data_IF_010651099232
#
_entry.id   IF_010651099232
#
_cell.length_a   1.000
_cell.length_b   1.000
_cell.length_c   1.000
_cell.angle_alpha   90.00
_cell.angle_beta   90.00
_cell.angle_gamma   90.00
#
_symmetry.space_group_name_H-M   'P 1'
#
loop_
_entity.id
_entity.type
_entity.pdbx_description
1 polymer ?
#
# COMPACT_ATOMS: atom_id res chain seq x y z
N UNK A 1 35.01 3.36 -38.73
CA UNK A 1 35.39 4.06 -37.46
C UNK A 1 34.43 3.83 -36.33
N UNK A 2 34.13 3.54 -35.42
CA UNK A 2 32.84 3.43 -34.90
C UNK A 2 32.10 4.36 -34.13
N UNK A 3 30.55 4.48 -34.62
CA UNK A 3 30.31 5.62 -33.91
C UNK A 3 29.32 4.91 -32.82
N UNK A 4 29.43 5.04 -31.30
CA UNK A 4 29.23 4.55 -30.27
C UNK A 4 28.02 5.59 -29.73
N UNK A 5 26.79 5.43 -29.45
CA UNK A 5 25.58 6.91 -29.34
C UNK A 5 26.22 6.47 -27.57
N UNK A 6 26.18 7.67 -27.12
CA UNK A 6 26.85 7.83 -26.03
C UNK A 6 25.46 7.60 -25.11
N UNK A 7 25.20 6.62 -24.13
CA UNK A 7 24.56 6.00 -22.97
C UNK A 7 24.05 7.02 -22.42
N UNK A 8 22.54 7.41 -22.84
CA UNK A 8 21.98 8.46 -21.88
C UNK A 8 21.21 7.13 -20.95
N UNK A 9 22.12 7.53 -19.34
CA UNK A 9 21.12 6.94 -18.96
C UNK A 9 20.36 7.14 -18.14
N UNK A 10 19.20 6.36 -17.74
CA UNK A 10 17.76 6.66 -17.97
C UNK A 10 17.54 7.97 -16.57
N UNK A 11 17.29 9.36 -16.97
CA UNK A 11 16.98 10.27 -15.59
C UNK A 11 15.73 9.72 -14.98
N UNK A 12 15.86 9.14 -13.92
CA UNK A 12 14.37 8.76 -13.26
C UNK A 12 13.64 10.09 -13.00
N UNK A 13 12.32 10.33 -13.32
CA UNK A 13 12.32 11.89 -13.13
C UNK A 13 11.89 11.92 -11.20
N UNK A 14 12.01 13.39 -10.85
CA UNK A 14 11.73 13.68 -9.68
C UNK A 14 10.45 12.94 -9.32
N UNK A 15 9.12 12.85 -9.83
CA UNK A 15 7.61 13.03 -9.71
C UNK A 15 8.11 11.02 -9.30
N UNK A 16 8.64 10.15 -10.05
CA UNK A 16 8.73 8.65 -9.63
C UNK A 16 9.07 8.75 -8.93
N UNK A 17 10.51 9.46 -8.48
CA UNK A 17 11.02 8.95 -6.93
C UNK A 17 10.43 9.13 -5.58
N UNK A 18 9.38 10.78 -5.76
CA UNK A 18 8.76 10.91 -4.64
C UNK A 18 7.30 9.92 -4.57
N UNK A 19 6.80 9.21 -5.47
CA UNK A 19 6.06 8.37 -5.89
C UNK A 19 6.35 6.76 -5.31
N UNK A 20 7.62 6.46 -5.46
CA UNK A 20 8.59 5.31 -4.87
C UNK A 20 9.00 5.68 -3.46
N UNK A 21 9.06 6.45 -3.21
CA UNK A 21 9.54 7.14 -1.38
C UNK A 21 7.94 7.21 -0.62
N UNK A 22 6.74 7.36 -1.36
CA UNK A 22 5.87 7.38 -0.45
C UNK A 22 5.35 6.09 -0.60
N UNK A 23 5.29 5.03 -1.69
CA UNK A 23 4.84 3.41 -1.24
C UNK A 23 5.44 2.99 -0.79
N UNK A 24 7.30 3.25 -0.51
CA UNK A 24 8.22 2.67 0.64
C UNK A 24 7.85 3.22 2.06
N UNK A 25 7.52 4.38 2.13
CA UNK A 25 7.27 4.89 3.70
C UNK A 25 5.66 4.32 4.06
N UNK A 26 4.90 3.77 3.31
CA UNK A 26 3.52 3.35 3.26
C UNK A 26 3.63 1.95 3.81
N UNK A 27 4.60 1.36 2.64
CA UNK A 27 5.39 -0.12 3.74
C UNK A 27 5.99 -0.22 4.49
N UNK A 28 6.72 0.71 4.68
CA UNK A 28 7.10 0.63 6.30
C UNK A 28 6.79 1.03 6.86
N UNK A 29 5.52 1.76 7.14
CA UNK A 29 4.43 1.92 8.27
C UNK A 29 3.29 0.69 8.10
N UNK A 30 3.05 0.06 7.18
CA UNK A 30 1.98 -1.14 7.17
C UNK A 30 3.12 -2.50 8.17
N UNK A 31 4.56 -2.51 7.83
CA UNK A 31 5.71 -3.65 8.45
C UNK A 31 5.85 -3.38 9.94
N UNK A 32 6.03 -2.28 10.43
CA UNK A 32 5.77 -1.81 11.44
C UNK A 32 4.91 -2.34 12.28
N UNK A 33 3.34 -1.87 11.87
CA UNK A 33 2.12 -2.19 12.18
C UNK A 33 2.47 -3.91 12.67
N UNK A 34 2.85 -4.56 11.24
CA UNK A 34 3.08 -6.04 11.57
C UNK A 34 3.74 -6.51 12.89
N UNK A 35 5.14 -5.73 12.71
CA UNK A 35 5.54 -6.75 13.58
C UNK A 35 5.38 -6.05 15.36
N UNK A 36 4.67 -4.83 15.49
CA UNK A 36 4.59 -4.13 16.93
C UNK A 36 3.05 -4.78 17.31
N UNK A 37 2.70 -5.98 16.49
CA UNK A 37 1.23 -6.40 17.02
C UNK A 37 0.65 -6.96 18.34
N UNK A 38 2.07 -7.06 18.65
CA UNK A 38 2.15 -7.94 20.23
C UNK A 38 1.96 -7.42 21.54
N UNK A 39 1.77 -6.08 21.68
CA UNK A 39 1.93 -4.82 22.45
C UNK A 39 0.99 -4.56 23.38
N UNK A 40 -0.12 -4.19 22.89
CA UNK A 40 -1.55 -4.31 23.75
C UNK A 40 -2.42 -3.76 22.47
N UNK A 41 -3.81 -4.64 22.72
CA UNK A 41 -4.82 -4.79 21.95
C UNK A 41 -5.63 -3.19 21.51
N UNK A 42 -5.74 -2.19 22.81
CA UNK A 42 -5.72 -0.65 22.34
C UNK A 42 -5.08 0.11 21.78
N UNK A 43 -3.59 -0.37 21.88
CA UNK A 43 -2.30 0.30 21.24
C UNK A 43 -2.30 0.27 19.86
N UNK A 44 -2.72 -1.33 19.59
CA UNK A 44 -2.66 -1.48 18.24
C UNK A 44 -3.89 -1.24 17.24
N UNK A 45 -4.92 -1.22 18.38
CA UNK A 45 -6.30 -0.60 17.48
C UNK A 45 -6.14 0.62 17.26
N UNK A 46 -5.99 1.69 17.47
CA UNK A 46 -5.49 3.23 17.31
C UNK A 46 -4.26 3.42 16.39
N UNK A 47 -3.14 2.54 16.53
CA UNK A 47 -2.28 2.18 15.29
C UNK A 47 -2.95 2.05 13.65
N UNK A 48 -3.80 0.54 13.91
CA UNK A 48 -4.43 0.29 12.73
C UNK A 48 -5.38 1.35 11.94
N UNK A 49 -6.01 1.67 12.95
CA UNK A 49 -6.91 2.90 12.99
C UNK A 49 -6.35 3.94 12.11
N UNK A 50 -5.50 4.71 12.38
CA UNK A 50 -4.28 5.68 11.85
C UNK A 50 -3.84 5.21 10.53
N UNK A 51 -3.61 4.10 10.57
CA UNK A 51 -2.29 3.79 9.17
C UNK A 51 -3.91 3.26 7.83
N UNK A 52 -5.05 3.31 8.46
CA UNK A 52 -6.14 2.89 7.31
C UNK A 52 -6.17 4.46 6.43
N UNK A 53 -6.51 5.16 7.69
CA UNK A 53 -6.56 6.40 7.44
C UNK A 53 -5.29 7.02 6.78
N UNK A 54 -4.30 7.06 7.11
CA UNK A 54 -3.15 7.08 5.90
C UNK A 54 -3.38 6.69 4.73
N UNK A 55 -3.52 5.59 4.44
CA UNK A 55 -3.62 5.27 3.39
C UNK A 55 -5.06 5.45 2.31
N UNK A 56 -5.85 5.64 3.23
CA UNK A 56 -6.93 6.42 2.43
C UNK A 56 -6.79 7.64 1.67
N UNK A 57 -6.32 8.42 2.99
CA UNK A 57 -5.49 9.91 2.48
C UNK A 57 -4.13 9.59 1.05
N UNK A 58 -3.77 8.74 1.14
CA UNK A 58 -2.71 8.74 0.11
C UNK A 58 -3.14 8.32 -1.21
N UNK A 59 -4.33 7.21 -1.26
CA UNK A 59 -5.01 6.80 -2.51
C UNK A 59 -5.48 8.23 -3.20
N UNK A 60 -6.55 9.20 -2.10
CA UNK A 60 -7.24 10.39 -2.57
C UNK A 60 -6.31 11.40 -3.32
N UNK A 61 -5.03 11.20 -2.54
CA UNK A 61 -4.34 12.03 -3.23
C UNK A 61 -3.45 11.38 -5.10
N UNK A 62 -3.46 10.43 -4.55
CA UNK A 62 -3.43 9.51 -6.11
C UNK A 62 -4.49 9.49 -7.21
N UNK A 63 -5.52 9.88 -6.70
CA UNK A 63 -7.06 9.95 -7.30
C UNK A 63 -6.62 11.30 -8.16
N UNK A 64 -6.90 12.24 -7.21
CA UNK A 64 -6.45 14.07 -7.77
C UNK A 64 -5.38 14.17 -8.48
N UNK A 65 -4.46 13.19 -8.43
CA UNK A 65 -2.63 13.84 -9.22
C UNK A 65 -3.28 12.88 -10.73
N UNK A 66 -4.20 12.09 -10.99
CA UNK A 66 -4.93 11.18 -11.96
C UNK A 66 -6.01 11.77 -12.71
N UNK A 67 -6.80 12.32 -11.70
CA UNK A 67 -8.16 13.10 -12.22
C UNK A 67 -8.70 14.69 -12.91
N UNK A 68 -7.16 15.22 -12.28
CA UNK A 68 -7.04 16.70 -12.81
C UNK A 68 -8.30 17.43 -11.73
N UNK A 69 -8.27 18.54 -12.62
CA UNK A 69 -9.28 20.03 -11.91
C UNK A 69 -10.72 18.84 -12.33
N UNK A 70 -11.14 17.79 -12.81
CA UNK A 70 -11.91 16.97 -13.03
C UNK A 70 -12.85 15.62 -12.40
N UNK A 71 -11.76 16.45 -10.81
CA UNK A 71 -12.24 15.84 -9.28
C UNK A 71 -13.91 15.67 -8.83
N UNK A 72 -14.42 16.42 -9.94
CA UNK A 72 -16.08 16.63 -9.97
C UNK A 72 -17.48 15.82 -9.81
N UNK A 73 -16.93 14.80 -10.34
CA UNK A 73 -17.93 13.37 -9.97
C UNK A 73 -18.27 13.32 -8.99
N UNK A 74 -19.39 13.48 -7.78
CA UNK A 74 -19.49 12.96 -6.89
C UNK A 74 -19.46 12.02 -6.76
N UNK A 75 -19.69 10.98 -7.37
CA UNK A 75 -20.08 9.33 -7.75
C UNK A 75 -18.11 8.72 -7.25
N UNK A 76 -17.48 9.74 -7.78
CA UNK A 76 -15.75 8.94 -7.80
C UNK A 76 -15.52 9.13 -6.23
N UNK A 77 -15.92 10.11 -5.62
CA UNK A 77 -15.52 10.59 -4.04
C UNK A 77 -16.55 10.13 -3.40
N UNK A 78 -17.59 9.40 -3.60
CA UNK A 78 -18.52 8.49 -2.73
C UNK A 78 -17.94 7.16 -2.76
N UNK A 79 -17.40 6.36 -4.33
CA UNK A 79 -16.94 5.34 -4.23
C UNK A 79 -15.42 4.98 -3.60
N UNK A 80 -14.71 6.39 -3.34
CA UNK A 80 -13.77 6.19 -2.51
C UNK A 80 -13.96 6.08 -1.07
N UNK A 81 -14.66 7.17 -0.80
CA UNK A 81 -15.57 7.45 0.21
C UNK A 81 -15.55 6.28 1.05
N UNK A 82 -16.72 5.05 0.22
CA UNK A 82 -17.81 3.90 0.83
C UNK A 82 -16.19 2.75 0.71
N UNK A 83 -15.19 2.68 0.15
CA UNK A 83 -14.24 2.01 -0.16
C UNK A 83 -13.57 2.02 1.24
N UNK A 84 -13.34 3.59 1.39
CA UNK A 84 -12.12 3.23 2.75
C UNK A 84 -12.89 2.80 4.19
N UNK A 85 -14.46 3.83 4.25
CA UNK A 85 -15.17 2.94 5.37
C UNK A 85 -15.65 1.64 5.69
N UNK A 86 -15.45 0.53 4.26
CA UNK A 86 -15.77 -0.89 4.52
C UNK A 86 -14.40 -1.03 5.12
N UNK A 87 -13.39 -0.38 4.54
CA UNK A 87 -11.70 -1.38 4.92
C UNK A 87 -12.04 -0.58 6.56
N UNK A 88 -12.08 0.53 6.95
CA UNK A 88 -11.97 1.20 8.26
C UNK A 88 -12.74 0.06 9.13
N UNK A 89 -13.70 -0.12 8.39
CA UNK A 89 -15.11 -0.99 9.60
C UNK A 89 -14.41 -2.04 9.77
N UNK A 90 -14.26 -2.90 8.60
CA UNK A 90 -13.30 -4.04 8.88
C UNK A 90 -12.22 -4.59 10.04
N UNK A 91 -11.63 -3.13 9.60
CA UNK A 91 -10.21 -2.92 10.98
C UNK A 91 -11.00 -3.53 12.42
N UNK A 92 -12.09 -2.41 12.38
CA UNK A 92 -12.98 -1.98 13.90
C UNK A 92 -13.64 -3.36 14.50
N UNK A 93 -13.89 -4.07 13.40
CA UNK A 93 -14.47 -5.49 13.71
C UNK A 93 -13.72 -6.80 14.54
N UNK A 94 -11.97 -6.20 13.75
CA UNK A 94 -11.54 -7.63 14.01
C UNK A 94 -10.88 -6.99 15.89
N UNK A 95 -11.36 -5.75 16.16
CA UNK A 95 -11.23 -5.47 17.74
C UNK A 95 -12.47 -5.74 18.45
N UNK A 96 -13.68 -6.01 17.69
CA UNK A 96 -14.69 -6.75 18.35
C UNK A 96 -14.95 -8.20 18.66
N UNK A 97 -13.59 -8.82 17.28
CA UNK A 97 -13.68 -10.28 17.66
C UNK A 97 -12.78 -10.33 18.91
N UNK A 98 -11.62 -9.71 18.90
CA UNK A 98 -10.39 -9.68 20.06
C UNK A 98 -11.11 -9.17 21.15
N UNK A 99 -11.97 -8.60 21.54
CA UNK A 99 -12.96 -7.96 22.74
C UNK A 99 -13.51 -9.22 22.92
N UNK A 100 -14.00 -10.45 22.36
CA UNK A 100 -15.32 -11.34 22.25
C UNK A 100 -14.53 -12.52 22.38
N UNK A 101 -12.91 -12.19 22.78
CA UNK A 101 -11.95 -13.56 22.60
C UNK A 101 -11.67 -14.58 21.77
N UNK A 102 -12.28 -14.01 20.55
CA UNK A 102 -12.05 -14.79 19.50
C UNK A 102 -11.21 -14.71 18.43
N UNK A 103 -10.50 -13.64 18.89
CA UNK A 103 -9.34 -13.72 18.04
C UNK A 103 -8.20 -13.28 18.83
N UNK A 104 -6.98 -13.79 18.69
CA UNK A 104 -5.92 -13.74 19.91
C UNK A 104 -5.24 -11.80 19.27
N UNK A 105 -4.82 -11.07 20.45
CA UNK A 105 -4.24 -10.03 19.72
C UNK A 105 -2.87 -9.85 19.32
N UNK A 106 -2.12 -11.49 19.31
CA UNK A 106 -1.05 -11.23 18.58
C UNK A 106 -1.40 -11.33 16.99
N UNK A 107 -2.36 -12.03 16.74
CA UNK A 107 -3.02 -12.48 15.44
C UNK A 107 -3.66 -10.64 14.97
N UNK A 108 -3.80 -10.24 15.54
CA UNK A 108 -4.34 -8.55 14.73
C UNK A 108 -3.25 -7.78 13.37
N UNK A 109 -2.04 -8.24 13.36
CA UNK A 109 -0.94 -7.76 12.37
C UNK A 109 -1.16 -8.28 10.94
N UNK A 110 -1.71 -9.80 11.21
CA UNK A 110 -1.72 -10.57 10.20
C UNK A 110 -2.89 -10.35 9.44
N UNK A 111 -3.83 -9.99 10.25
CA UNK A 111 -5.62 -9.91 9.98
C UNK A 111 -5.97 -8.63 9.54
N UNK A 112 -5.59 -7.35 9.76
CA UNK A 112 -5.24 -6.13 9.56
C UNK A 112 -4.46 -5.63 8.74
N UNK A 113 -3.16 -6.59 8.66
CA UNK A 113 -1.91 -6.13 6.98
C UNK A 113 -3.09 -6.58 5.76
N UNK A 114 -3.79 -7.75 6.31
CA UNK A 114 -4.27 -8.70 5.13
C UNK A 114 -5.42 -8.14 4.68
N UNK A 115 -6.53 -7.11 5.18
CA UNK A 115 -7.76 -6.28 5.38
C UNK A 115 -6.86 -4.97 4.53
N UNK A 116 -6.05 -4.59 5.31
CA UNK A 116 -5.17 -3.40 4.13
C UNK A 116 -4.53 -3.27 3.20
N UNK A 117 -4.24 -4.79 3.09
CA UNK A 117 -3.48 -5.25 1.29
C UNK A 117 -4.53 -5.02 0.68
N UNK A 118 -5.48 -6.10 0.69
CA UNK A 118 -7.27 -6.12 0.03
C UNK A 118 -7.59 -4.93 -0.11
N UNK A 119 -7.71 -3.80 0.95
CA UNK A 119 -8.40 -2.87 0.68
C UNK A 119 -7.36 -1.57 -0.83
N UNK A 120 -6.14 -1.89 -0.20
CA UNK A 120 -5.13 -1.09 -1.38
C UNK A 120 -4.94 -1.83 -2.77
N UNK A 121 -5.31 -2.94 -2.44
CA UNK A 121 -5.41 -3.47 -3.99
C UNK A 121 -6.76 -3.02 -4.68
N UNK A 122 -7.79 -3.22 -4.07
CA UNK A 122 -8.96 -3.45 -4.95
C UNK A 122 -9.12 -1.28 -4.72
N UNK A 123 -8.70 -1.07 -4.48
CA UNK A 123 -8.77 0.31 -4.32
C UNK A 123 -7.70 0.68 -5.95
N UNK A 124 -6.66 0.03 -5.93
CA UNK A 124 -5.89 0.17 -7.43
C UNK A 124 -6.39 0.06 -8.58
N UNK A 125 -7.90 -1.43 -8.46
CA UNK A 125 -8.07 -1.83 -9.51
C UNK A 125 -9.36 -0.73 -10.38
N UNK A 126 -9.73 0.34 -9.34
CA UNK A 126 -10.61 1.18 -9.77
C UNK A 126 -10.18 3.01 -10.06
N UNK A 127 -8.70 2.84 -8.90
CA UNK A 127 -7.94 4.48 -9.45
C UNK A 127 -6.51 4.18 -10.19
N UNK A 128 -5.85 3.08 -9.39
CA UNK A 128 -4.26 3.24 -9.89
C UNK A 128 -3.97 2.03 -9.99
N UNK A 129 -3.55 1.23 -10.76
CA UNK A 129 -2.55 0.31 -10.98
C UNK A 129 -0.82 0.06 -10.59
N UNK A 130 -0.64 1.14 -9.94
CA UNK A 130 0.12 1.73 -8.28
C UNK A 130 -0.48 1.30 -7.26
N UNK A 131 -1.09 1.38 -6.93
CA UNK A 131 -1.73 0.92 -5.41
C UNK A 131 -2.28 -0.62 -5.80
N UNK A 132 -2.44 -1.35 -7.03
CA UNK A 132 -2.28 -2.18 -7.19
C UNK A 132 -1.50 -3.35 -6.57
N UNK A 133 -0.37 -2.80 -7.12
CA UNK A 133 1.07 -3.02 -6.54
C UNK A 133 1.15 -3.11 -5.56
N UNK A 134 1.11 -2.33 -4.58
CA UNK A 134 1.49 -2.10 -3.30
C UNK A 134 0.57 -2.70 -2.18
N UNK A 135 -1.08 -3.04 -2.91
CA UNK A 135 -1.44 -3.86 -1.89
C UNK A 135 -1.03 -5.41 -2.24
N UNK A 136 -0.72 -5.76 -3.01
CA UNK A 136 0.25 -7.21 -3.45
C UNK A 136 0.85 -7.29 -2.92
N UNK A 137 2.03 -6.54 -3.02
CA UNK A 137 3.24 -6.24 -1.91
C UNK A 137 2.89 -6.19 -0.35
N UNK A 138 2.05 -5.85 -0.24
CA UNK A 138 1.47 -5.73 1.29
C UNK A 138 0.77 -7.46 1.65
N UNK A 139 0.29 -7.84 0.95
CA UNK A 139 -0.51 -9.13 0.60
C UNK A 139 0.55 -9.92 0.75
N UNK A 140 1.62 -10.15 -0.07
CA UNK A 140 2.97 -11.26 0.08
C UNK A 140 3.48 -11.09 1.43
N UNK A 141 3.91 -9.65 1.69
CA UNK A 141 4.25 -9.33 3.31
C UNK A 141 3.86 -9.90 4.24
N UNK A 142 2.51 -10.03 4.65
CA UNK A 142 1.66 -10.09 5.16
C UNK A 142 1.32 -11.49 5.66
N UNK A 143 1.45 -12.75 4.48
CA UNK A 143 1.51 -13.97 3.95
C UNK A 143 3.03 -14.61 4.62
N UNK A 144 3.79 -13.81 4.29
CA UNK A 144 5.21 -14.31 4.66
C UNK A 144 5.77 -14.23 6.00
N UNK A 145 5.18 -12.92 6.53
CA UNK A 145 5.28 -13.09 8.09
C UNK A 145 4.82 -14.62 9.10
N UNK A 146 3.52 -14.80 8.36
CA UNK A 146 2.91 -15.94 9.13
C UNK A 146 3.69 -17.21 8.54
N UNK A 147 4.54 -17.28 8.03
CA UNK A 147 5.50 -19.05 7.73
C UNK A 147 6.97 -18.43 7.62
N UNK A 148 7.76 -17.70 8.08
CA UNK A 148 8.63 -17.26 7.69
C UNK A 148 9.46 -16.49 9.09
N UNK A 149 10.56 -17.41 9.79
CA UNK A 149 10.69 -16.86 11.40
C UNK A 149 11.59 -16.06 10.81
N UNK A 150 12.55 -15.76 10.09
CA UNK A 150 13.60 -13.96 9.67
C UNK A 150 12.46 -13.33 8.38
N UNK A 151 11.60 -12.73 8.69
CA UNK A 151 10.59 -12.33 7.57
C UNK A 151 10.97 -11.23 7.62
N UNK A 152 12.23 -10.65 7.94
CA UNK A 152 12.71 -9.22 8.00
C UNK A 152 12.97 -9.14 6.53
N UNK A 153 13.97 -9.93 6.04
CA UNK A 153 14.98 -10.31 4.79
C UNK A 153 13.53 -10.27 3.43
N UNK A 154 12.63 -11.08 3.84
CA UNK A 154 11.64 -10.83 2.83
C UNK A 154 10.64 -10.00 2.62
N UNK A 155 10.25 -8.94 4.08
CA UNK A 155 9.76 -7.82 3.59
C UNK A 155 10.40 -6.36 3.41
N UNK A 156 12.09 -6.89 3.42
CA UNK A 156 12.91 -5.67 2.55
C UNK A 156 12.72 -6.43 0.96
N UNK A 157 12.97 -7.32 0.93
CA UNK A 157 12.99 -8.12 -0.77
C UNK A 157 11.88 -7.56 -1.07
N UNK A 158 10.44 -7.43 -0.69
CA UNK A 158 9.59 -7.48 -1.67
C UNK A 158 9.16 -5.88 -1.04
N UNK A 159 9.71 -4.98 -0.06
CA UNK A 159 9.64 -3.59 -0.47
C UNK A 159 10.14 -2.68 -2.07
N UNK A 160 11.64 -3.81 -2.00
CA UNK A 160 12.48 -3.13 -2.95
C UNK A 160 11.33 -3.71 -4.30
N UNK A 161 11.43 -4.74 -4.12
CA UNK A 161 10.55 -5.47 -5.89
C UNK A 161 9.02 -4.37 -6.14
N UNK A 162 8.37 -3.88 -4.70
CA UNK A 162 7.51 -3.18 -5.20
C UNK A 162 8.36 -1.78 -5.45
N UNK A 163 9.09 -1.16 -4.70
CA UNK A 163 9.73 -0.10 -5.68
C UNK A 163 10.18 -0.29 -7.17
N UNK A 164 10.74 -1.15 -7.00
CA UNK A 164 11.35 -1.49 -8.88
C UNK A 164 10.44 -1.63 -9.63
N UNK A 165 8.98 -2.26 -9.39
CA UNK A 165 7.83 -2.69 -10.45
C UNK A 165 7.20 -1.17 -10.35
N UNK A 166 6.99 -0.19 -9.32
CA UNK A 166 6.63 0.87 -9.97
C UNK A 166 7.61 2.28 -10.87
N UNK A 167 9.02 1.85 -10.82
CA UNK A 167 9.59 2.74 -11.23
C UNK A 167 9.61 2.15 -12.64
N UNK A 168 9.62 0.47 -12.94
CA UNK A 168 9.48 -0.40 -14.17
C UNK A 168 8.61 0.53 -15.18
N UNK A 169 7.34 0.74 -14.50
CA UNK A 169 6.14 0.62 -14.82
C UNK A 169 5.74 2.38 -15.73
N UNK A 170 6.18 2.88 -14.42
CA UNK A 170 6.34 4.62 -15.43
C UNK A 170 7.08 4.22 -16.37
N UNK A 171 8.17 4.24 -16.75
CA UNK A 171 9.21 3.95 -17.57
C UNK A 171 7.97 3.48 -19.04
N UNK A 172 7.74 2.48 -19.06
CA UNK A 172 6.48 1.91 -19.97
C UNK A 172 5.56 2.37 -20.30
N UNK A 173 4.81 2.87 -19.49
CA UNK A 173 3.79 4.03 -19.61
C UNK A 173 4.43 5.38 -20.36
N UNK A 174 5.31 5.77 -20.27
CA UNK A 174 5.98 6.59 -20.94
C UNK A 174 6.08 6.72 -22.31
N UNK A 175 6.93 5.56 -22.29
CA UNK A 175 7.06 4.54 -24.14
C UNK A 175 5.91 4.09 -24.46
N UNK A 176 4.80 3.93 -24.07
CA UNK A 176 3.45 4.07 -25.13
C UNK A 176 2.97 5.37 -25.88
N UNK A 177 3.46 6.63 -25.03
CA UNK A 177 2.49 7.64 -25.58
C UNK A 177 3.74 8.53 -26.36
N UNK A 178 4.67 8.03 -27.03
CA UNK A 178 5.58 8.46 -27.91
C UNK A 178 5.38 7.87 -28.96
#
# INVERSE_FOLDING_TARGET
MVEEPAGASPRISRKALLEALAALVLLALAFAGIAASDVSAAGTQGYWTLITVVFALASLAVDWQQSGADFRGSRSALRLGLHWAGVFASVQVVYFFIASGRLANADTGLVNGLILALGTFLCGVHVSWRLMVLGLALGLATGAVAYVEQYLWVLLGLALLAVAALLLGTQLTHRRAT
#
